data_IF_873735812199
#
_entry.id   IF_873735812199
#
_cell.length_a   1.000
_cell.length_b   1.000
_cell.length_c   1.000
_cell.angle_alpha   90.00
_cell.angle_beta   90.00
_cell.angle_gamma   90.00
#
_symmetry.space_group_name_H-M   'P 1'
#
loop_
_entity.id
_entity.type
_entity.pdbx_description
1 polymer ?
#
# COMPACT_ATOMS: atom_id res chain seq x y z
N UNK A 1 -2.96 -23.79 -37.78
CA UNK A 1 -3.34 -22.51 -37.66
C UNK A 1 -3.94 -22.54 -36.40
N UNK A 2 -2.96 -22.23 -35.56
CA UNK A 2 -3.79 -21.97 -34.03
C UNK A 2 -5.31 -21.99 -33.61
N UNK A 3 -6.37 -22.94 -33.30
CA UNK A 3 -7.70 -22.51 -33.09
C UNK A 3 -7.76 -21.54 -31.73
N UNK A 4 -8.81 -21.02 -31.29
CA UNK A 4 -9.19 -20.33 -30.21
C UNK A 4 -10.54 -20.45 -29.86
N UNK A 5 -11.14 -20.69 -28.63
CA UNK A 5 -11.80 -21.35 -27.76
C UNK A 5 -12.23 -20.55 -26.71
N UNK A 6 -13.69 -20.09 -26.88
CA UNK A 6 -13.69 -19.01 -25.44
C UNK A 6 -14.82 -19.39 -24.64
N UNK A 7 -15.26 -19.21 -23.10
CA UNK A 7 -16.44 -19.00 -22.84
C UNK A 7 -17.40 -18.09 -23.15
N UNK A 8 -18.82 -18.42 -23.30
CA UNK A 8 -19.71 -17.15 -23.62
C UNK A 8 -20.22 -16.59 -21.98
N UNK A 9 -19.95 -17.26 -21.95
CA UNK A 9 -20.46 -16.51 -19.81
C UNK A 9 -19.57 -15.68 -19.16
N UNK A 10 -18.58 -15.98 -19.00
CA UNK A 10 -16.94 -15.61 -18.17
C UNK A 10 -15.80 -15.30 -19.23
N UNK A 11 -16.08 -15.40 -20.78
CA UNK A 11 -15.26 -14.79 -21.46
C UNK A 11 -13.81 -15.28 -21.31
N UNK A 12 -13.76 -16.92 -20.81
CA UNK A 12 -11.89 -17.23 -21.05
C UNK A 12 -11.94 -17.62 -21.85
N UNK A 13 -10.64 -17.52 -22.80
CA UNK A 13 -10.40 -18.23 -24.16
C UNK A 13 -9.13 -18.70 -24.23
N UNK A 14 -8.69 -19.61 -24.75
CA UNK A 14 -7.69 -20.32 -24.94
C UNK A 14 -7.33 -21.22 -26.43
N UNK A 15 -5.99 -21.15 -26.71
CA UNK A 15 -5.42 -21.58 -27.75
C UNK A 15 -5.71 -23.07 -27.55
N UNK A 16 -6.26 -23.84 -28.37
CA UNK A 16 -6.08 -25.23 -28.72
C UNK A 16 -5.68 -25.23 -30.36
N UNK A 17 -5.50 -27.22 -29.99
CA UNK A 17 -4.59 -27.55 -30.89
C UNK A 17 -5.74 -27.99 -32.37
N UNK A 18 -5.26 -27.37 -33.80
CA UNK A 18 -6.02 -27.17 -34.77
C UNK A 18 -6.76 -28.68 -35.20
N UNK A 19 -6.52 -29.60 -34.79
CA UNK A 19 -6.99 -31.05 -34.75
C UNK A 19 -8.22 -31.32 -33.63
N UNK A 20 -8.43 -30.44 -32.70
CA UNK A 20 -9.41 -30.17 -31.43
C UNK A 20 -10.73 -29.66 -31.83
N UNK A 21 -12.06 -29.48 -31.26
CA UNK A 21 -12.90 -28.17 -31.10
C UNK A 21 -13.24 -27.78 -29.94
N UNK A 22 -13.37 -26.66 -30.31
CA UNK A 22 -13.90 -26.00 -28.71
C UNK A 22 -14.82 -26.88 -27.74
N UNK A 23 -15.46 -27.33 -28.07
CA UNK A 23 -16.49 -28.16 -27.43
C UNK A 23 -15.80 -29.64 -27.07
N UNK A 24 -14.67 -30.09 -26.63
CA UNK A 24 -13.63 -30.64 -26.58
C UNK A 24 -13.26 -30.40 -24.52
N UNK A 25 -13.31 -28.57 -24.82
CA UNK A 25 -12.75 -27.93 -23.69
C UNK A 25 -14.08 -27.53 -22.71
N UNK A 26 -13.90 -27.51 -21.50
CA UNK A 26 -14.65 -26.96 -20.01
C UNK A 26 -13.87 -25.42 -19.91
N UNK A 27 -15.03 -25.11 -19.65
CA UNK A 27 -14.29 -23.52 -18.67
C UNK A 27 -14.50 -24.14 -17.20
N UNK A 28 -13.15 -23.04 -16.83
CA UNK A 28 -12.59 -23.97 -15.21
C UNK A 28 -13.34 -22.94 -14.32
N UNK A 29 -13.97 -21.74 -14.87
CA UNK A 29 -14.83 -21.01 -13.93
C UNK A 29 -16.30 -21.24 -13.55
N UNK A 30 -17.04 -22.16 -14.57
CA UNK A 30 -18.34 -21.83 -14.91
C UNK A 30 -18.62 -23.34 -15.15
N UNK A 31 -17.47 -24.25 -15.88
CA UNK A 31 -17.95 -25.83 -15.89
C UNK A 31 -18.55 -25.64 -17.70
N UNK A 32 -19.16 -24.81 -18.17
CA UNK A 32 -19.60 -24.73 -19.64
C UNK A 32 -18.91 -25.26 -20.64
N UNK A 33 -19.20 -25.78 -21.59
CA UNK A 33 -18.47 -26.35 -22.59
C UNK A 33 -18.10 -24.97 -23.56
N UNK A 34 -16.60 -24.95 -24.02
CA UNK A 34 -16.38 -23.87 -24.90
C UNK A 34 -16.78 -23.73 -26.33
N UNK A 35 -16.90 -22.78 -26.68
CA UNK A 35 -17.50 -22.17 -28.50
C UNK A 35 -16.04 -21.54 -29.09
N UNK A 36 -16.23 -21.28 -30.35
CA UNK A 36 -15.06 -20.96 -31.21
C UNK A 36 -14.49 -19.72 -30.96
N UNK A 37 -13.51 -18.66 -30.91
CA UNK A 37 -13.51 -17.56 -30.72
C UNK A 37 -11.84 -17.15 -31.75
N UNK A 38 -11.98 -15.96 -31.89
CA UNK A 38 -10.36 -15.77 -33.03
C UNK A 38 -9.42 -15.30 -31.88
N UNK A 39 -8.24 -15.02 -32.64
CA UNK A 39 -7.36 -14.81 -31.82
C UNK A 39 -7.01 -13.60 -30.87
N UNK A 40 -7.83 -12.50 -31.19
CA UNK A 40 -7.74 -11.23 -30.85
C UNK A 40 -8.37 -11.32 -29.68
N UNK A 41 -9.44 -12.35 -29.41
CA UNK A 41 -9.94 -12.62 -28.21
C UNK A 41 -8.92 -13.30 -27.05
N UNK A 42 -8.10 -14.12 -27.60
CA UNK A 42 -6.81 -14.48 -26.66
C UNK A 42 -6.07 -13.38 -25.98
N UNK A 43 -6.50 -13.34 -24.96
CA UNK A 43 -5.42 -12.64 -23.99
C UNK A 43 -4.52 -12.36 -23.35
N UNK A 44 -3.47 -12.58 -24.52
CA UNK A 44 -2.05 -12.98 -24.37
C UNK A 44 -1.40 -11.56 -23.37
N UNK A 45 -1.92 -10.62 -22.74
CA UNK A 45 -1.66 -9.71 -21.94
C UNK A 45 -2.80 -9.82 -20.91
N UNK A 46 -1.74 -8.98 -19.45
CA UNK A 46 -3.09 -8.56 -18.35
C UNK A 46 -4.53 -7.93 -19.09
N UNK A 47 -4.08 -6.69 -19.37
CA UNK A 47 -5.12 -5.91 -20.12
C UNK A 47 -6.43 -6.49 -20.88
N UNK A 48 -6.12 -7.25 -21.48
CA UNK A 48 -7.38 -8.47 -22.21
C UNK A 48 -8.06 -9.26 -21.13
N UNK A 49 -8.06 -9.30 -20.18
CA UNK A 49 -8.19 -10.10 -18.83
C UNK A 49 -9.74 -9.43 -18.61
N UNK A 50 -10.67 -9.54 -18.81
CA UNK A 50 -11.83 -8.76 -19.26
C UNK A 50 -12.20 -8.02 -16.81
N UNK A 51 -11.32 -9.04 -16.27
CA UNK A 51 -11.61 -8.17 -14.98
C UNK A 51 -10.31 -7.11 -14.46
N UNK A 52 -8.99 -7.08 -15.46
CA UNK A 52 -7.91 -6.18 -15.74
C UNK A 52 -8.54 -4.54 -15.91
N UNK A 53 -8.12 -3.54 -15.61
CA UNK A 53 -7.79 -2.41 -16.13
C UNK A 53 -7.49 -2.05 -17.09
N UNK A 54 -8.26 -1.50 -18.26
CA UNK A 54 -7.66 -1.38 -19.64
C UNK A 54 -6.72 -0.66 -20.54
N UNK A 55 -5.65 -0.35 -19.44
CA UNK A 55 -4.51 0.27 -19.92
C UNK A 55 -3.44 0.45 -18.35
N UNK A 56 -2.41 0.39 -18.79
CA UNK A 56 -1.03 0.66 -17.87
C UNK A 56 -0.97 2.32 -17.77
N UNK A 57 -1.53 2.80 -18.77
CA UNK A 57 -1.20 4.64 -18.53
C UNK A 57 -2.02 5.36 -17.04
N UNK A 58 -1.18 5.20 -16.24
CA UNK A 58 -1.51 6.47 -14.84
C UNK A 58 -0.92 5.56 -14.09
N UNK A 59 -0.73 4.18 -14.52
CA UNK A 59 -0.12 3.22 -13.33
C UNK A 59 0.98 2.88 -13.15
N UNK A 60 2.07 3.77 -13.11
CA UNK A 60 3.22 3.21 -13.44
C UNK A 60 3.76 3.06 -11.57
N UNK A 61 4.46 2.30 -11.15
CA UNK A 61 5.03 1.54 -9.86
C UNK A 61 3.73 1.09 -8.98
N UNK A 62 2.22 1.10 -9.95
CA UNK A 62 1.31 0.03 -9.07
C UNK A 62 1.46 -1.55 -9.26
N UNK A 63 0.68 -2.05 -8.16
CA UNK A 63 1.26 -3.15 -7.64
C UNK A 63 0.11 -3.94 -8.28
N UNK A 64 -0.42 -5.27 -9.00
CA UNK A 64 -1.48 -5.95 -9.25
C UNK A 64 -1.44 -6.58 -7.91
N UNK A 65 -3.18 -6.34 -7.26
CA UNK A 65 -3.72 -7.16 -6.62
C UNK A 65 -4.86 -7.73 -6.59
N UNK A 66 -5.74 -8.63 -5.88
CA UNK A 66 -7.25 -8.92 -6.38
C UNK A 66 -7.89 -7.87 -5.65
N UNK A 67 -9.23 -7.56 -6.85
CA UNK A 67 -10.34 -6.67 -5.72
C UNK A 67 -10.81 -7.68 -4.74
N UNK A 68 -11.32 -6.81 -4.08
CA UNK A 68 -12.22 -7.47 -2.54
C UNK A 68 -13.16 -8.41 -2.66
N UNK A 69 -13.91 -7.91 -3.70
CA UNK A 69 -15.15 -9.02 -4.31
C UNK A 69 -14.43 -10.14 -5.32
N UNK A 70 -13.31 -10.12 -5.23
CA UNK A 70 -12.61 -11.26 -5.59
C UNK A 70 -12.46 -12.10 -6.84
N UNK A 71 -13.72 -10.83 -7.66
CA UNK A 71 -14.47 -10.78 -9.36
C UNK A 71 -13.06 -10.12 -9.98
N UNK A 72 -11.68 -10.16 -9.78
CA UNK A 72 -10.74 -9.56 -10.52
C UNK A 72 -9.56 -9.03 -9.80
N UNK A 73 -8.94 -8.09 -10.68
CA UNK A 73 -7.66 -7.71 -9.99
C UNK A 73 -7.37 -6.57 -10.57
N UNK A 74 -6.69 -5.85 -9.76
CA UNK A 74 -6.65 -4.31 -9.69
C UNK A 74 -5.01 -3.60 -9.82
N UNK A 75 -4.98 -2.65 -10.61
CA UNK A 75 -3.34 -1.67 -9.27
C UNK A 75 -3.55 -0.64 -8.81
N UNK A 76 -3.12 -1.70 -7.99
CA UNK A 76 -2.86 -0.46 -6.87
C UNK A 76 -1.85 -0.32 -6.58
N UNK A 77 -1.83 1.19 -5.11
CA UNK A 77 -0.55 1.57 -4.42
C UNK A 77 -0.13 -0.09 -3.79
N UNK A 78 1.20 0.17 -3.66
CA UNK A 78 2.00 -0.63 -2.89
C UNK A 78 0.83 -1.01 -0.98
N UNK A 79 0.68 -2.24 -0.85
CA UNK A 79 -0.13 -2.14 0.11
C UNK A 79 0.80 -1.50 1.04
N UNK A 80 0.12 -0.36 2.61
CA UNK A 80 1.43 0.31 3.14
C UNK A 80 2.05 -1.00 3.56
N UNK A 81 3.43 -1.56 3.01
CA UNK A 81 4.49 -2.45 3.32
C UNK A 81 4.41 -1.78 4.66
N UNK A 82 4.62 -2.67 5.41
CA UNK A 82 5.50 -2.45 7.12
C UNK A 82 6.71 -1.61 7.13
N UNK A 83 6.96 -0.97 5.98
CA UNK A 83 8.12 0.19 6.44
C UNK A 83 7.73 1.80 6.88
N UNK A 84 9.07 2.20 6.41
CA UNK A 84 8.54 3.78 6.85
C UNK A 84 7.82 4.72 6.11
N UNK A 85 6.42 5.53 5.87
CA UNK A 85 6.48 6.77 5.18
C UNK A 85 7.36 7.40 5.80
N UNK A 86 8.42 8.28 5.00
CA UNK A 86 9.45 9.74 5.22
C UNK A 86 8.49 10.90 4.58
N UNK A 87 8.34 11.55 6.29
CA UNK A 87 7.84 12.83 5.64
C UNK A 87 8.93 13.95 6.59
N UNK A 88 8.96 15.02 6.01
CA UNK A 88 10.10 16.17 6.23
C UNK A 88 9.03 17.27 7.07
N UNK A 89 9.07 17.85 8.21
CA UNK A 89 8.44 19.11 8.24
C UNK A 89 9.63 20.13 9.47
N UNK A 90 8.90 21.51 8.70
CA UNK A 90 9.40 22.96 9.49
C UNK A 90 8.65 23.52 10.09
N UNK A 91 7.52 22.94 11.06
CA UNK A 91 6.13 23.44 11.94
C UNK A 91 5.98 22.23 12.35
N UNK A 92 4.72 22.71 13.78
CA UNK A 92 4.09 21.58 14.08
C UNK A 92 3.08 20.56 13.14
N UNK A 93 3.29 19.07 13.36
CA UNK A 93 2.73 18.44 12.76
C UNK A 93 2.34 17.55 13.46
N UNK A 94 1.09 16.56 13.15
CA UNK A 94 0.63 15.66 13.28
C UNK A 94 1.14 14.40 12.83
N UNK A 95 1.75 13.03 12.98
CA UNK A 95 2.16 11.92 12.74
C UNK A 95 0.97 11.30 12.39
N UNK A 96 1.33 10.66 11.35
CA UNK A 96 0.11 8.92 10.97
C UNK A 96 1.42 7.60 11.48
N UNK A 97 0.76 6.88 11.85
CA UNK A 97 1.24 5.51 12.18
C UNK A 97 1.97 5.21 10.84
N UNK A 98 3.25 4.88 11.33
CA UNK A 98 4.27 4.33 10.60
C UNK A 98 4.99 5.44 9.58
N UNK A 99 4.64 6.57 9.78
CA UNK A 99 5.51 7.69 9.48
C UNK A 99 7.22 8.24 10.33
N UNK A 100 8.30 8.16 9.45
CA UNK A 100 9.69 8.59 9.82
C UNK A 100 9.50 10.14 9.78
N UNK A 101 9.25 10.90 10.51
CA UNK A 101 9.26 12.12 10.21
C UNK A 101 10.63 12.88 11.02
N UNK A 102 10.86 13.49 9.78
CA UNK A 102 12.60 14.00 10.04
C UNK A 102 11.75 15.65 10.47
N UNK A 103 12.14 16.55 11.88
CA UNK A 103 11.69 17.72 12.20
C UNK A 103 12.95 18.78 12.56
N UNK A 104 12.75 19.50 12.19
CA UNK A 104 13.62 21.27 11.86
C UNK A 104 13.13 21.86 12.43
N UNK A 105 13.40 22.40 13.43
CA UNK A 105 13.41 23.53 14.27
C UNK A 105 14.02 24.58 14.35
N UNK A 106 14.53 24.93 13.15
CA UNK A 106 15.61 26.12 12.57
C UNK A 106 14.82 27.43 12.86
N UNK A 107 13.71 27.71 12.59
CA UNK A 107 12.61 28.65 12.34
C UNK A 107 11.96 28.72 13.89
N UNK A 108 12.16 28.01 14.79
CA UNK A 108 11.63 27.28 16.30
C UNK A 108 11.26 26.44 16.65
N UNK A 109 11.26 26.11 18.24
CA UNK A 109 10.69 24.89 18.40
C UNK A 109 9.19 24.60 17.74
N UNK A 110 9.22 23.07 17.72
CA UNK A 110 7.84 22.03 17.02
C UNK A 110 7.88 21.41 18.01
N UNK A 111 6.21 20.74 17.89
CA UNK A 111 5.86 19.74 18.31
C UNK A 111 5.26 18.90 17.30
N UNK A 112 5.47 18.04 17.83
CA UNK A 112 5.24 16.14 16.97
C UNK A 112 4.23 15.72 17.21
N UNK A 113 3.08 15.74 17.32
CA UNK A 113 1.92 14.91 18.18
C UNK A 113 2.20 14.07 17.60
N UNK A 114 1.68 12.34 18.73
CA UNK A 114 1.37 11.45 17.96
C UNK A 114 0.27 10.84 17.19
N UNK A 115 -0.27 9.97 16.59
CA UNK A 115 -1.57 9.78 16.33
C UNK A 115 -2.46 9.22 17.28
N UNK A 116 -3.57 9.12 17.01
CA UNK A 116 -4.58 8.35 18.53
C UNK A 116 -3.86 6.83 18.50
N UNK A 117 -3.53 6.50 19.60
CA UNK A 117 -2.93 5.00 20.17
C UNK A 117 -3.68 4.11 19.56
N UNK A 118 -2.69 2.84 18.90
CA UNK A 118 -3.48 2.30 18.08
C UNK A 118 -2.32 1.10 18.46
N UNK A 119 -3.06 -0.36 18.91
CA UNK A 119 -1.84 -1.77 18.75
C UNK A 119 -1.02 -1.69 17.23
N UNK A 120 0.01 -1.46 17.35
CA UNK A 120 1.38 -1.90 17.09
C UNK A 120 1.37 -0.80 15.97
N UNK A 121 0.78 0.79 16.49
CA UNK A 121 1.24 2.07 15.93
C UNK A 121 2.74 2.34 16.25
N UNK A 122 3.31 3.05 15.14
CA UNK A 122 4.66 3.45 15.27
C UNK A 122 4.71 4.76 14.38
N UNK A 123 5.94 5.75 15.09
CA UNK A 123 6.02 6.63 14.67
C UNK A 123 7.76 6.62 14.93
N UNK A 124 8.63 6.92 13.81
CA UNK A 124 10.07 7.75 14.23
C UNK A 124 10.03 9.07 14.00
N UNK A 125 11.37 10.14 15.15
CA UNK A 125 11.45 11.30 14.69
C UNK A 125 12.70 11.38 15.40
N UNK A 126 13.08 12.30 14.07
CA UNK A 126 14.60 12.35 14.40
C UNK A 126 14.66 14.06 13.89
N UNK A 127 15.31 14.92 14.74
CA UNK A 127 15.89 16.36 14.71
C UNK A 127 17.03 16.33 14.03
N UNK A 128 16.78 17.43 13.13
CA UNK A 128 18.09 17.25 11.87
C UNK A 128 18.54 18.42 11.38
N UNK A 129 17.87 19.85 12.58
CA UNK A 129 18.60 20.90 12.61
C UNK A 129 19.29 21.11 13.36
N UNK A 130 20.62 21.79 13.41
CA UNK A 130 21.63 22.12 14.59
C UNK A 130 21.35 23.67 15.10
N UNK A 131 19.92 23.73 15.54
CA UNK A 131 19.57 25.43 15.97
C UNK A 131 19.14 24.65 17.64
N UNK A 132 19.47 25.55 19.07
CA UNK A 132 18.71 25.06 20.24
C UNK A 132 17.35 24.72 20.28
N UNK A 133 16.42 24.60 19.31
CA UNK A 133 15.41 24.72 19.40
C UNK A 133 14.47 23.40 19.74
N UNK A 134 13.87 23.19 20.45
CA UNK A 134 13.45 21.61 20.97
C UNK A 134 12.55 20.90 19.98
N UNK A 135 12.76 19.90 19.98
CA UNK A 135 11.91 18.86 18.80
C UNK A 135 10.83 18.36 20.20
N UNK A 136 9.92 19.13 20.46
CA UNK A 136 8.46 18.10 21.57
C UNK A 136 7.57 16.81 20.75
N UNK A 137 7.97 15.72 20.95
CA UNK A 137 6.81 14.69 20.88
C UNK A 137 5.95 14.51 21.56
N UNK A 138 4.55 14.91 21.23
CA UNK A 138 3.42 14.82 22.22
C UNK A 138 2.28 13.76 22.23
N UNK A 139 2.39 12.63 23.11
CA UNK A 139 1.61 11.45 22.88
C UNK A 139 -0.09 11.47 22.90
N UNK A 140 -0.28 12.75 22.53
CA UNK A 140 -1.80 13.29 22.29
C UNK A 140 -2.50 12.57 23.80
N UNK A 141 -3.70 11.66 23.58
CA UNK A 141 -4.21 11.36 24.94
C UNK A 141 -3.57 10.28 25.37
N UNK A 142 -2.68 9.57 25.36
CA UNK A 142 -2.08 8.64 25.98
C UNK A 142 -0.49 8.96 26.47
N UNK A 143 0.45 8.24 26.94
CA UNK A 143 1.57 8.99 27.63
C UNK A 143 2.57 8.14 26.63
N UNK A 144 4.19 8.46 26.51
CA UNK A 144 5.05 7.79 26.46
C UNK A 144 6.37 7.36 27.43
N UNK A 145 6.44 6.43 27.79
CA UNK A 145 6.89 5.60 29.12
C UNK A 145 6.35 6.65 30.65
N UNK A 146 4.90 7.04 30.43
CA UNK A 146 4.35 7.57 31.93
C UNK A 146 3.97 9.24 32.07
N UNK A 147 5.20 9.83 30.42
CA UNK A 147 4.95 10.84 30.54
C UNK A 147 4.31 11.59 29.26
N UNK A 148 3.63 12.70 29.46
CA UNK A 148 2.79 12.99 28.10
C UNK A 148 3.81 13.64 27.24
N UNK A 149 5.33 14.18 27.08
CA UNK A 149 5.46 14.67 25.85
C UNK A 149 7.25 14.29 26.40
N UNK A 150 7.96 13.56 24.99
CA UNK A 150 9.45 13.47 24.82
C UNK A 150 10.22 14.72 24.42
N UNK A 151 11.02 14.75 24.41
CA UNK A 151 11.72 16.18 23.90
C UNK A 151 12.76 15.44 23.16
N UNK A 152 13.42 15.88 21.90
CA UNK A 152 14.66 16.11 21.64
C UNK A 152 15.43 17.09 21.47
N UNK A 153 16.43 17.37 22.03
CA UNK A 153 17.22 18.44 21.78
C UNK A 153 18.40 18.74 21.36
N UNK A 154 18.86 17.26 21.02
CA UNK A 154 20.56 17.73 19.78
C UNK A 154 19.69 17.21 18.42
N UNK A 155 21.10 17.80 17.65
CA UNK A 155 20.87 17.57 16.65
C UNK A 155 21.12 16.12 16.07
N UNK A 156 20.58 15.21 14.96
CA UNK A 156 20.41 14.16 14.87
C UNK A 156 19.85 12.77 16.11
N UNK A 157 19.36 12.88 17.62
CA UNK A 157 18.58 12.50 17.91
C UNK A 157 17.34 11.69 16.91
N UNK A 158 17.20 10.69 17.51
CA UNK A 158 16.07 9.94 16.44
C UNK A 158 15.51 8.87 17.83
N UNK A 159 14.36 9.17 17.74
CA UNK A 159 13.69 7.87 18.31
C UNK A 159 12.61 7.30 17.57
N UNK A 160 12.31 6.07 17.86
CA UNK A 160 11.26 5.67 17.94
C UNK A 160 10.31 5.34 18.83
N UNK A 161 8.57 5.53 18.49
CA UNK A 161 7.78 5.18 19.61
C UNK A 161 6.72 4.52 19.31
N UNK A 162 6.61 3.53 19.69
CA UNK A 162 5.74 2.29 19.71
C UNK A 162 4.58 2.00 20.31
N UNK A 163 3.35 1.65 19.93
CA UNK A 163 2.45 1.93 20.53
C UNK A 163 2.00 0.22 21.01
N UNK A 164 1.32 -0.19 22.37
CA UNK A 164 0.88 -1.35 22.53
C UNK A 164 -0.99 -1.09 22.21
N UNK A 165 -1.50 -0.64 21.53
CA UNK A 165 -2.58 -0.04 21.91
C UNK A 165 -3.20 0.92 23.03
N UNK A 166 -2.35 1.01 24.02
CA UNK A 166 -3.09 2.49 25.03
C UNK A 166 -1.81 3.64 25.45
N UNK A 167 -0.60 2.95 25.24
CA UNK A 167 0.68 3.79 25.75
C UNK A 167 1.74 3.67 24.78
N UNK A 168 2.52 4.61 24.45
CA UNK A 168 3.92 4.87 23.87
C UNK A 168 4.94 4.06 24.54
N UNK A 169 5.50 3.41 23.88
CA UNK A 169 7.20 3.08 24.24
C UNK A 169 8.06 3.53 23.25
N UNK A 170 9.52 4.27 24.09
CA UNK A 170 10.53 4.66 23.52
C UNK A 170 11.60 3.32 23.30
N UNK A 171 12.04 2.96 21.98
CA UNK A 171 12.99 2.16 21.32
C UNK A 171 14.21 2.55 21.40
#
# INVERSE_FOLDING_TARGET
MTKYAKCSECGYVIAIPDDKNPSDYVCPNDGNTLIDAIESEYGETFLKLGDTPSSYSGYASKFVSVKAEEDGLSFSDVPPSGGWTLKHVSTNYTASTNEFVLADASTGAITIALPSPAANARVAVKKVDSSSNNVTVNAGTANIDGDTTFTLETQYESYEFYCDGSEWYIL
#
